data_IF_412685810244
#
_entry.id   IF_412685810244
#
_cell.length_a   1.000
_cell.length_b   1.000
_cell.length_c   1.000
_cell.angle_alpha   90.00
_cell.angle_beta   90.00
_cell.angle_gamma   90.00
#
_symmetry.space_group_name_H-M   'P 1'
#
loop_
_entity.id
_entity.type
_entity.pdbx_description
1 polymer ?
#
# COMPACT_ATOMS: atom_id res chain seq x y z
N UNK A 1 -26.67 1.07 -6.53
CA UNK A 1 -25.58 -0.38 -6.56
C UNK A 1 -24.52 0.49 -5.81
N UNK A 2 -23.70 0.41 -5.21
CA UNK A 2 -22.79 0.53 -4.36
C UNK A 2 -21.39 0.29 -5.08
N UNK A 3 -20.70 1.68 -5.41
CA UNK A 3 -19.53 1.81 -6.15
C UNK A 3 -18.24 1.15 -5.07
N UNK A 4 -17.23 0.44 -5.31
CA UNK A 4 -16.17 -0.23 -4.36
C UNK A 4 -15.47 1.25 -3.77
N UNK A 5 -15.55 0.95 -2.50
CA UNK A 5 -14.29 1.77 -1.83
C UNK A 5 -13.07 0.94 -1.96
N UNK A 6 -12.18 1.61 -3.33
CA UNK A 6 -10.77 1.32 -2.80
C UNK A 6 -9.58 1.58 -1.70
N UNK A 7 -10.08 2.89 -1.22
CA UNK A 7 -9.14 3.01 -0.10
C UNK A 7 -9.56 2.29 0.90
N UNK A 8 -10.68 1.78 1.34
CA UNK A 8 -11.26 1.04 2.43
C UNK A 8 -10.46 -0.51 1.90
N UNK A 9 -10.02 -0.84 0.40
CA UNK A 9 -9.96 -2.12 0.11
C UNK A 9 -8.33 -2.28 0.86
N UNK A 10 -7.54 -0.66 -0.01
CA UNK A 10 -6.15 -0.49 0.44
C UNK A 10 -6.01 -0.25 1.87
N UNK A 11 -6.92 -0.16 3.16
CA UNK A 11 -6.64 -0.07 4.26
C UNK A 11 -6.56 -1.27 4.83
N UNK A 12 -7.74 -2.41 4.17
CA UNK A 12 -7.84 -3.57 5.07
C UNK A 12 -6.79 -4.47 4.06
N UNK A 13 -5.72 -4.09 3.38
CA UNK A 13 -4.12 -5.04 2.57
C UNK A 13 -3.31 -4.23 3.62
N UNK A 14 -3.58 -3.28 3.63
CA UNK A 14 -2.54 -2.79 5.13
C UNK A 14 -2.62 -2.90 6.18
N UNK A 15 -3.45 -3.37 6.85
CA UNK A 15 -4.09 -4.43 7.75
C UNK A 15 -3.09 -5.73 7.71
N UNK A 16 -3.18 -6.57 6.57
CA UNK A 16 -2.89 -7.91 6.49
C UNK A 16 -0.98 -7.29 6.31
N UNK A 17 -0.71 -6.54 5.94
CA UNK A 17 0.79 -6.05 5.50
C UNK A 17 1.20 -6.04 7.46
N UNK A 18 0.07 -5.53 7.73
CA UNK A 18 0.97 -5.11 9.35
C UNK A 18 0.55 -6.19 10.40
N UNK A 19 -0.15 -7.04 10.34
CA UNK A 19 -0.42 -8.60 10.81
C UNK A 19 0.60 -9.37 10.51
N UNK A 20 1.34 -9.33 9.46
CA UNK A 20 2.10 -10.46 8.33
C UNK A 20 1.73 -11.49 7.94
N UNK A 21 0.19 -11.08 7.51
CA UNK A 21 -0.39 -12.08 7.16
C UNK A 21 -0.05 -11.98 5.41
N UNK A 22 0.29 -11.14 4.90
CA UNK A 22 0.98 -10.81 3.48
C UNK A 22 2.64 -10.03 3.79
N UNK A 23 3.40 -10.63 2.60
CA UNK A 23 4.80 -9.43 2.65
C UNK A 23 4.38 -8.06 2.46
N UNK A 24 5.30 -7.33 2.42
CA UNK A 24 4.98 -5.55 2.92
C UNK A 24 5.53 -5.49 1.12
N UNK A 25 5.97 -6.00 0.27
CA UNK A 25 5.74 -5.90 -0.97
C UNK A 25 4.78 -6.69 -1.90
N UNK A 26 4.36 -7.66 -0.90
CA UNK A 26 3.13 -8.58 -2.10
C UNK A 26 1.62 -6.99 -1.78
N UNK A 27 1.63 -7.15 -0.29
CA UNK A 27 0.49 -5.76 0.11
C UNK A 27 0.34 -4.51 -0.79
N UNK A 28 1.64 -3.99 -0.51
CA UNK A 28 2.41 -3.25 -1.86
C UNK A 28 1.94 -3.31 -3.33
N UNK A 29 2.21 -4.01 -3.62
CA UNK A 29 1.69 -4.39 -4.92
C UNK A 29 0.21 -4.65 -5.30
N UNK A 30 -0.26 -5.32 -4.46
CA UNK A 30 -1.50 -5.26 -4.64
C UNK A 30 -2.41 -4.56 -4.23
N UNK A 31 -2.46 -3.49 -3.20
CA UNK A 31 -2.67 -1.82 -3.45
C UNK A 31 -2.09 -1.08 -4.71
N UNK A 32 -1.41 -1.42 -5.25
CA UNK A 32 -1.11 -0.57 -6.28
C UNK A 32 -1.80 -0.90 -7.32
N UNK A 33 -2.01 -2.40 -7.96
CA UNK A 33 -2.84 -3.07 -8.80
C UNK A 33 -4.00 -2.66 -8.58
N UNK A 34 -4.52 -3.00 -7.77
CA UNK A 34 -6.30 -3.17 -7.33
C UNK A 34 -6.68 -2.08 -7.06
N UNK A 35 -6.03 -1.05 -6.71
CA UNK A 35 -6.79 -0.47 -5.42
C UNK A 35 -6.28 1.46 -6.27
N UNK A 36 -4.86 1.72 -6.23
CA UNK A 36 -4.25 2.79 -6.95
C UNK A 36 -4.76 3.10 -8.41
N UNK A 37 -4.78 1.91 -8.96
CA UNK A 37 -5.32 2.13 -10.65
C UNK A 37 -6.26 2.51 -10.84
N UNK A 38 -7.22 2.32 -9.97
CA UNK A 38 -8.50 2.52 -10.25
C UNK A 38 -9.59 3.74 -9.52
N UNK A 39 -8.45 4.59 -8.50
CA UNK A 39 -8.93 6.26 -8.56
C UNK A 39 -8.31 6.91 -9.37
N UNK A 40 -9.61 7.93 -9.32
CA UNK A 40 -9.75 9.32 -10.15
C UNK A 40 -8.43 9.67 -10.37
N UNK A 41 -8.15 10.16 -11.37
CA UNK A 41 -6.46 11.00 -12.18
C UNK A 41 -6.61 11.78 -10.36
N UNK A 42 -5.32 12.16 -10.39
CA UNK A 42 -4.98 13.45 -9.78
C UNK A 42 -5.31 12.68 -7.93
N UNK A 43 -5.90 11.61 -7.99
CA UNK A 43 -5.79 11.33 -6.81
C UNK A 43 -4.45 10.30 -6.35
N UNK A 44 -3.59 10.36 -4.73
CA UNK A 44 -2.21 10.52 -4.75
C UNK A 44 -2.50 9.86 -3.51
N UNK A 45 -3.17 9.41 -3.20
CA UNK A 45 -3.30 8.97 -1.52
C UNK A 45 -2.65 7.73 -1.10
N UNK A 46 -2.33 6.76 -2.65
CA UNK A 46 -1.94 5.91 -2.07
C UNK A 46 -0.55 5.54 -3.15
N UNK A 47 -0.22 6.53 -3.57
CA UNK A 47 1.13 6.47 -4.01
C UNK A 47 2.46 6.19 -3.12
N UNK A 48 2.50 6.27 -2.47
CA UNK A 48 3.40 5.61 -1.25
C UNK A 48 3.88 4.27 -1.89
N UNK A 49 2.54 3.39 -1.75
CA UNK A 49 2.16 1.61 -2.26
C UNK A 49 2.93 1.54 -3.79
N UNK A 50 2.87 2.30 -4.16
CA UNK A 50 3.25 2.44 -5.87
C UNK A 50 4.83 2.83 -5.99
N UNK A 51 5.06 3.65 -5.28
CA UNK A 51 6.46 3.63 -5.22
C UNK A 51 7.55 3.26 -4.74
N UNK A 52 7.51 2.79 -3.84
CA UNK A 52 7.83 1.42 -3.40
C UNK A 52 7.97 0.04 -3.23
N UNK A 53 6.81 0.20 -3.87
CA UNK A 53 6.70 -1.66 -4.67
C UNK A 53 7.64 -1.22 -6.05
N UNK A 54 7.30 -0.11 -7.04
CA UNK A 54 8.09 -0.22 -8.24
C UNK A 54 9.41 -0.31 -8.01
N UNK A 55 10.21 0.54 -6.86
CA UNK A 55 11.56 0.58 -6.44
C UNK A 55 11.85 -0.68 -6.10
N UNK A 56 11.40 -1.60 -5.47
CA UNK A 56 11.29 -3.10 -4.99
C UNK A 56 11.65 -4.09 -5.93
N UNK A 57 10.50 -3.33 -7.08
CA UNK A 57 10.73 -4.79 -8.57
C UNK A 57 12.36 -4.09 -9.02
N UNK A 58 12.41 -2.58 -9.35
CA UNK A 58 13.48 -2.26 -9.92
C UNK A 58 14.66 -2.74 -9.28
N UNK A 59 15.00 -3.38 -8.12
CA UNK A 59 16.54 -3.10 -7.35
C UNK A 59 16.77 -4.39 -7.26
N UNK A 60 18.36 -5.28 -7.25
CA UNK A 60 18.50 -6.37 -6.60
C UNK A 60 19.35 -6.61 -5.69
N UNK A 61 19.72 -4.78 -5.01
CA UNK A 61 19.88 -5.26 -4.03
C UNK A 61 19.01 -5.50 -3.12
N UNK A 62 19.41 -6.42 -2.19
CA UNK A 62 18.58 -7.29 -0.87
C UNK A 62 18.20 -5.65 0.42
N UNK A 63 19.31 -5.08 0.60
CA UNK A 63 19.32 -3.91 1.33
C UNK A 63 18.11 -2.99 1.31
N UNK A 64 18.17 -2.53 0.17
CA UNK A 64 17.36 -1.73 -0.84
C UNK A 64 15.76 -2.54 -0.67
N UNK A 65 15.88 -3.21 -1.01
CA UNK A 65 14.45 -4.18 -1.02
C UNK A 65 14.03 -4.54 0.75
N UNK A 66 14.98 -4.65 1.45
CA UNK A 66 14.49 -4.37 3.00
C UNK A 66 13.92 -3.27 3.51
N UNK A 67 14.43 -1.71 2.93
CA UNK A 67 14.74 -0.63 2.81
C UNK A 67 12.91 -0.15 2.61
N UNK A 68 12.86 -0.77 0.85
CA UNK A 68 11.56 -0.70 0.73
C UNK A 68 10.02 -1.60 1.62
N UNK A 69 10.57 -2.57 1.90
CA UNK A 69 9.71 -3.28 2.74
C UNK A 69 9.40 -2.46 3.90
N UNK A 70 10.31 -1.82 4.78
CA UNK A 70 10.15 -1.00 6.05
C UNK A 70 8.98 0.31 5.51
N UNK A 71 9.25 0.70 4.36
CA UNK A 71 8.63 2.21 3.90
C UNK A 71 7.00 1.67 3.44
N UNK A 72 7.15 0.28 3.21
CA UNK A 72 5.80 -0.05 2.87
C UNK A 72 5.11 -0.08 4.32
N UNK A 73 5.45 -0.84 5.21
CA UNK A 73 4.84 -0.71 6.78
C UNK A 73 4.66 0.44 7.35
N UNK A 74 5.47 1.28 7.20
CA UNK A 74 5.30 2.35 7.83
C UNK A 74 4.41 3.39 6.73
N UNK A 75 4.24 3.03 5.54
CA UNK A 75 3.06 3.71 4.87
C UNK A 75 1.57 3.26 5.27
N UNK A 76 1.45 1.81 5.26
CA UNK A 76 0.69 0.93 5.92
C UNK A 76 -0.13 1.36 7.50
N UNK A 77 0.91 1.31 7.92
CA UNK A 77 0.60 2.34 9.76
C UNK A 77 -0.42 3.52 9.48
N UNK A 78 0.54 4.43 8.52
CA UNK A 78 -0.20 5.66 8.37
C UNK A 78 -1.42 5.26 7.50
N UNK A 79 -1.92 4.67 6.74
CA UNK A 79 -2.96 4.73 6.32
C UNK A 79 -4.12 4.02 7.01
N UNK A 80 -3.75 3.24 7.47
CA UNK A 80 -4.86 2.26 8.83
C UNK A 80 -4.89 3.15 9.85
N UNK A 81 -4.09 4.18 10.45
CA UNK A 81 -4.91 5.31 11.36
C UNK A 81 -5.22 6.43 10.62
N UNK A 82 -4.94 6.76 9.74
CA UNK A 82 -5.59 7.86 8.79
C UNK A 82 -7.29 7.47 8.78
N UNK A 83 -7.36 6.17 8.07
CA UNK A 83 -8.92 5.18 8.19
C UNK A 83 -9.12 5.38 9.08
N UNK A 84 -8.82 5.33 9.99
CA UNK A 84 -9.25 4.75 11.73
C UNK A 84 -9.64 6.70 12.41
N UNK A 85 -8.58 7.49 12.04
CA UNK A 85 -9.07 9.04 12.29
C UNK A 85 -10.51 9.42 11.81
N UNK A 86 -10.87 8.70 10.67
CA UNK A 86 -12.11 9.09 9.65
C UNK A 86 -13.10 8.40 10.65
N UNK A 87 -13.45 7.79 10.70
CA UNK A 87 -14.42 7.39 11.30
C UNK A 87 -14.88 7.93 12.81
#
# INVERSE_FOLDING_TARGET
MSSKNFIRIAQQIAEEILAGSVSPYDGGHRIWKECQLQLKPGDHRLDPFVYWSSEYEDTLDAERRTLCDKAICVSAEASVRTGSALQ
#
